data_IF_772602879973
#
_entry.id   IF_772602879973
#
_cell.length_a   1.000
_cell.length_b   1.000
_cell.length_c   1.000
_cell.angle_alpha   90.00
_cell.angle_beta   90.00
_cell.angle_gamma   90.00
#
_symmetry.space_group_name_H-M   'P 1'
#
loop_
_entity.id
_entity.type
_entity.pdbx_description
1 polymer ?
#
# COMPACT_ATOMS: atom_id res chain seq x y z
N UNK A 1 36.29 12.99 -17.85
CA UNK A 1 35.72 13.62 -18.91
C UNK A 1 35.07 12.45 -20.51
N UNK A 2 36.62 12.16 -20.88
CA UNK A 2 36.16 10.96 -22.18
C UNK A 2 35.40 9.64 -21.73
N UNK A 3 35.30 9.48 -20.75
CA UNK A 3 35.03 8.19 -20.38
C UNK A 3 32.93 8.32 -20.45
N UNK A 4 32.54 9.83 -19.35
CA UNK A 4 31.68 10.09 -19.80
C UNK A 4 30.72 10.71 -21.02
N UNK A 5 31.73 11.17 -22.02
CA UNK A 5 31.15 11.47 -23.18
C UNK A 5 30.84 9.60 -24.21
N UNK A 6 32.26 9.28 -23.83
CA UNK A 6 31.55 7.42 -24.34
C UNK A 6 30.44 6.84 -23.97
N UNK A 7 30.15 7.13 -22.43
CA UNK A 7 28.98 6.29 -22.44
C UNK A 7 27.72 6.63 -22.65
N UNK A 8 27.74 8.36 -22.94
CA UNK A 8 26.50 8.93 -23.62
C UNK A 8 26.29 8.60 -24.79
N UNK A 9 26.99 8.17 -25.69
CA UNK A 9 27.07 7.45 -26.99
C UNK A 9 27.09 6.04 -27.24
N UNK A 10 27.42 5.67 -26.30
CA UNK A 10 26.86 4.01 -26.32
C UNK A 10 25.66 3.90 -25.43
N UNK A 11 24.90 4.70 -24.88
CA UNK A 11 23.60 4.87 -24.16
C UNK A 11 22.70 4.98 -25.52
N UNK A 12 23.07 6.30 -26.13
CA UNK A 12 22.42 6.71 -27.07
C UNK A 12 22.26 5.82 -28.65
N UNK A 13 23.04 4.72 -28.65
CA UNK A 13 23.19 3.87 -29.75
C UNK A 13 22.49 2.70 -29.45
N UNK A 14 22.84 2.26 -28.31
CA UNK A 14 22.30 0.92 -27.59
C UNK A 14 20.78 1.66 -26.56
N UNK A 15 19.37 1.51 -27.17
CA UNK A 15 18.52 2.27 -26.27
C UNK A 15 17.39 0.66 -25.70
N UNK A 16 17.08 0.73 -24.71
CA UNK A 16 16.43 -0.41 -24.01
C UNK A 16 15.64 -1.41 -24.63
N UNK A 17 15.89 -2.65 -25.03
CA UNK A 17 15.29 -3.47 -25.83
C UNK A 17 13.75 -3.92 -25.14
N UNK A 18 13.13 -4.97 -25.88
CA UNK A 18 12.15 -5.70 -25.16
C UNK A 18 12.54 -6.75 -23.79
N UNK A 19 13.46 -7.31 -23.85
CA UNK A 19 13.98 -7.98 -23.35
C UNK A 19 14.51 -7.26 -21.37
N UNK A 20 15.06 -6.15 -21.68
CA UNK A 20 15.55 -5.37 -20.60
C UNK A 20 14.46 -4.70 -20.09
N UNK A 21 12.87 -4.34 -20.77
CA UNK A 21 11.98 -4.00 -20.54
C UNK A 21 11.08 -4.87 -19.52
N UNK A 22 11.22 -6.00 -19.90
CA UNK A 22 10.95 -7.23 -19.50
C UNK A 22 11.56 -8.00 -18.11
N UNK A 23 12.81 -7.82 -17.77
CA UNK A 23 13.30 -8.32 -16.79
C UNK A 23 13.14 -6.99 -15.74
N UNK A 24 13.20 -5.75 -16.26
CA UNK A 24 12.63 -4.70 -15.35
C UNK A 24 11.13 -5.16 -14.88
N UNK A 25 10.43 -5.28 -15.43
CA UNK A 25 8.68 -5.52 -15.01
C UNK A 25 9.29 -6.82 -13.78
N UNK A 26 10.16 -7.72 -14.39
CA UNK A 26 10.21 -9.29 -13.56
C UNK A 26 10.90 -8.58 -12.13
N UNK A 27 11.72 -7.83 -12.03
CA UNK A 27 12.29 -7.15 -11.38
C UNK A 27 11.41 -6.34 -10.00
N UNK A 28 10.67 -5.65 -10.53
CA UNK A 28 9.30 -4.68 -10.08
C UNK A 28 8.91 -5.78 -9.43
N UNK A 29 8.63 -7.00 -9.62
CA UNK A 29 7.47 -7.89 -8.87
C UNK A 29 8.38 -8.42 -7.66
N UNK A 30 9.35 -8.37 -7.42
CA UNK A 30 10.36 -8.97 -6.72
C UNK A 30 10.90 -8.17 -5.91
N UNK A 31 11.37 -6.89 -6.10
CA UNK A 31 11.86 -5.51 -5.48
C UNK A 31 11.19 -4.42 -5.23
N UNK A 32 9.75 -4.26 -5.75
CA UNK A 32 9.06 -3.31 -5.77
C UNK A 32 9.36 -2.16 -6.47
N UNK A 33 10.85 -1.88 -6.61
CA UNK A 33 11.50 -1.03 -7.46
C UNK A 33 11.83 -1.35 -9.15
N UNK A 34 11.90 -0.20 -10.27
CA UNK A 34 12.31 -0.38 -11.37
C UNK A 34 13.17 0.55 -11.45
N UNK A 35 13.86 -0.07 -12.44
CA UNK A 35 14.46 1.07 -13.06
C UNK A 35 14.75 2.22 -13.46
N UNK A 36 14.23 3.04 -13.62
CA UNK A 36 14.41 4.73 -14.48
C UNK A 36 15.05 4.62 -15.16
N UNK A 37 16.04 4.47 -15.78
CA UNK A 37 16.77 4.45 -16.85
C UNK A 37 16.32 3.63 -17.72
N UNK A 38 15.62 1.98 -17.05
CA UNK A 38 14.93 1.25 -18.58
C UNK A 38 14.24 2.32 -19.07
N UNK A 39 13.06 2.33 -18.00
CA UNK A 39 11.52 3.03 -18.48
C UNK A 39 11.72 4.59 -19.19
N UNK A 40 12.67 5.24 -18.85
CA UNK A 40 13.16 6.83 -18.96
C UNK A 40 14.23 6.46 -19.47
N UNK A 41 14.87 6.69 -21.06
CA UNK A 41 15.92 6.48 -21.16
C UNK A 41 16.24 7.71 -21.33
N UNK A 42 15.97 8.98 -21.85
CA UNK A 42 16.16 10.34 -22.15
C UNK A 42 17.37 10.71 -20.63
N UNK A 43 16.50 10.22 -19.69
CA UNK A 43 17.12 10.71 -17.90
C UNK A 43 18.54 10.70 -17.84
N UNK A 44 18.87 9.85 -18.51
CA UNK A 44 20.19 10.23 -18.66
C UNK A 44 20.83 11.24 -19.08
N UNK A 45 20.07 12.17 -20.31
CA UNK A 45 21.10 13.34 -20.65
C UNK A 45 20.67 14.83 -19.57
N UNK A 46 19.54 14.16 -18.99
CA UNK A 46 19.59 15.47 -17.59
C UNK A 46 20.27 15.35 -16.60
N UNK A 47 20.71 13.87 -16.15
CA UNK A 47 21.66 13.57 -14.90
C UNK A 47 22.90 13.96 -15.59
N UNK A 48 23.62 13.85 -16.70
CA UNK A 48 24.78 13.30 -17.34
C UNK A 48 25.08 14.08 -18.32
N UNK A 49 23.76 14.73 -19.17
CA UNK A 49 24.24 14.94 -20.37
C UNK A 49 23.93 16.32 -21.07
N UNK A 50 23.58 16.66 -21.79
CA UNK A 50 23.09 17.90 -22.35
C UNK A 50 22.06 18.81 -21.67
N UNK A 51 21.18 18.16 -20.97
CA UNK A 51 19.65 18.70 -20.15
C UNK A 51 20.24 18.67 -18.71
N UNK A 52 21.44 18.58 -18.34
CA UNK A 52 21.87 18.69 -16.79
C UNK A 52 21.06 19.80 -15.68
N UNK A 53 20.90 20.72 -16.42
CA UNK A 53 20.52 22.26 -16.32
C UNK A 53 18.86 22.21 -16.42
N UNK A 54 18.05 21.65 -17.13
CA UNK A 54 16.89 21.67 -17.19
C UNK A 54 16.05 20.49 -16.32
N UNK A 55 14.71 20.67 -15.96
CA UNK A 55 14.31 19.62 -15.02
C UNK A 55 13.47 18.86 -15.98
N UNK A 56 13.96 17.50 -15.34
CA UNK A 56 13.46 16.24 -16.72
C UNK A 56 11.68 16.07 -16.08
N UNK A 57 10.78 16.51 -17.50
CA UNK A 57 9.23 16.11 -17.10
C UNK A 57 8.93 14.73 -17.80
N UNK A 58 8.42 13.95 -16.54
CA UNK A 58 7.96 12.58 -17.34
C UNK A 58 6.90 12.74 -18.72
N UNK A 59 7.26 11.96 -19.62
CA UNK A 59 6.39 11.98 -20.93
C UNK A 59 4.68 11.74 -20.45
N UNK A 60 4.01 12.78 -21.09
CA UNK A 60 2.13 12.77 -20.80
C UNK A 60 1.72 11.67 -20.94
N UNK A 61 2.57 10.78 -22.00
CA UNK A 61 1.88 9.47 -22.18
C UNK A 61 2.52 8.39 -20.78
N UNK A 62 3.15 8.66 -19.89
CA UNK A 62 3.34 7.88 -18.91
C UNK A 62 1.86 7.44 -18.49
N UNK A 63 1.98 5.72 -18.20
CA UNK A 63 0.38 4.83 -17.97
C UNK A 63 0.14 5.51 -16.47
N UNK A 64 -1.14 5.36 -16.07
CA UNK A 64 -1.61 5.70 -14.85
C UNK A 64 -0.99 4.65 -14.05
N UNK A 65 -0.74 5.20 -12.66
CA UNK A 65 -0.33 4.22 -11.58
C UNK A 65 -0.39 4.88 -10.50
N UNK A 66 -0.32 3.79 -9.16
CA UNK A 66 0.08 3.86 -8.09
C UNK A 66 1.27 3.75 -7.60
N UNK A 67 1.99 4.64 -6.88
CA UNK A 67 3.36 4.30 -5.85
C UNK A 67 2.37 3.88 -4.65
N UNK A 68 2.02 4.37 -4.57
CA UNK A 68 1.63 3.93 -3.27
C UNK A 68 -0.28 3.39 -3.21
N UNK A 69 -1.23 2.36 -2.29
CA UNK A 69 -0.25 1.26 -2.09
C UNK A 69 0.16 0.26 -2.64
N UNK A 70 1.22 0.11 -2.18
CA UNK A 70 1.88 -1.06 -3.05
C UNK A 70 1.26 -2.65 -3.08
N UNK A 71 1.40 -2.90 -4.67
CA UNK A 71 0.26 -3.84 -4.90
C UNK A 71 0.51 -5.10 -4.05
N UNK A 72 2.02 -5.73 -3.35
CA UNK A 72 2.01 -6.55 -2.58
C UNK A 72 2.01 -6.13 -1.02
N UNK A 73 1.57 -5.24 -0.44
CA UNK A 73 1.00 -4.49 1.10
C UNK A 73 -0.14 -5.68 0.99
N UNK A 74 0.09 -5.83 2.56
CA UNK A 74 -0.82 -6.10 3.11
C UNK A 74 -1.29 -5.00 4.87
N UNK A 75 -2.65 -5.50 5.10
CA UNK A 75 -3.22 -3.86 5.93
C UNK A 75 -2.49 -5.05 7.27
N UNK A 76 -2.25 -5.32 8.09
CA UNK A 76 -2.60 -5.91 9.32
C UNK A 76 -3.19 -5.12 10.60
N UNK A 77 -4.28 -4.81 10.58
CA UNK A 77 -4.50 -4.14 12.24
C UNK A 77 -4.32 -4.79 12.88
N UNK A 78 -3.62 -6.50 13.28
CA UNK A 78 -3.18 -6.86 14.65
C UNK A 78 -4.26 -7.07 15.14
N UNK A 79 -4.48 -6.99 16.63
CA UNK A 79 -5.25 -7.80 18.06
C UNK A 79 -6.24 -6.71 17.99
N UNK A 80 -7.69 -6.46 18.24
CA UNK A 80 -8.53 -5.88 19.17
C UNK A 80 -9.32 -6.66 19.77
N UNK A 81 -9.50 -6.04 21.15
CA UNK A 81 -10.16 -6.77 21.77
C UNK A 81 -11.79 -6.36 21.51
N UNK A 82 -12.74 -7.01 22.40
CA UNK A 82 -14.39 -6.95 21.85
C UNK A 82 -14.81 -5.58 22.62
N UNK A 83 -15.59 -5.48 21.38
CA UNK A 83 -16.27 -4.07 22.20
C UNK A 83 -15.49 -2.67 21.85
N UNK A 84 -13.71 -2.76 21.18
CA UNK A 84 -13.15 -2.21 20.98
C UNK A 84 -13.35 -1.28 19.56
N UNK A 85 -12.87 -0.41 18.96
CA UNK A 85 -13.21 0.00 17.47
C UNK A 85 -11.65 0.47 17.23
N UNK A 86 -11.22 -0.26 15.81
CA UNK A 86 -10.22 0.08 15.80
C UNK A 86 -9.81 1.19 13.86
N UNK A 87 -8.87 1.35 13.60
CA UNK A 87 -8.52 1.90 12.17
C UNK A 87 -7.52 1.99 12.49
N UNK A 88 -7.11 2.04 10.80
CA UNK A 88 -5.46 1.86 10.28
C UNK A 88 -5.86 3.27 8.62
N UNK A 89 -4.73 3.85 8.38
CA UNK A 89 -4.62 4.25 7.66
C UNK A 89 -4.20 3.97 5.98
N UNK A 90 -4.83 4.43 5.01
CA UNK A 90 -4.11 3.62 4.15
C UNK A 90 -3.70 4.95 2.78
N UNK A 91 -2.52 4.67 2.99
CA UNK A 91 -2.04 6.11 1.98
C UNK A 91 -1.90 6.07 0.48
N UNK A 92 -2.29 6.69 -0.49
CA UNK A 92 -2.51 6.88 -2.07
C UNK A 92 -1.88 7.60 -2.55
N UNK A 93 -0.85 7.46 -3.02
CA UNK A 93 -0.34 8.32 -3.86
C UNK A 93 -0.11 7.86 -5.63
N UNK A 94 -0.07 8.57 -6.56
CA UNK A 94 -0.01 8.24 -7.46
C UNK A 94 0.10 9.07 -8.48
N UNK A 95 0.04 8.93 -10.41
CA UNK A 95 0.39 9.77 -10.85
C UNK A 95 -0.58 9.54 -12.51
N UNK A 96 -0.63 10.31 -13.46
CA UNK A 96 -1.49 10.23 -14.39
C UNK A 96 -2.65 9.37 -14.70
N UNK A 97 -3.42 10.04 -13.73
CA UNK A 97 -4.86 9.41 -13.43
C UNK A 97 -5.48 9.77 -14.53
N UNK A 98 -6.27 9.18 -15.46
CA UNK A 98 -7.49 10.21 -16.11
C UNK A 98 -8.67 10.37 -15.62
N UNK A 99 -9.18 9.71 -14.30
CA UNK A 99 -10.32 9.73 -13.60
C UNK A 99 -10.27 9.82 -12.20
N UNK A 100 -11.08 9.55 -11.49
CA UNK A 100 -11.21 9.46 -10.15
C UNK A 100 -11.10 7.59 -9.72
N UNK A 101 -10.57 7.38 -8.28
CA UNK A 101 -10.34 5.98 -7.94
C UNK A 101 -11.73 6.05 -7.41
N UNK A 102 -11.85 4.56 -7.52
CA UNK A 102 -13.30 4.26 -6.56
C UNK A 102 -12.71 2.76 -6.05
N UNK A 103 -12.66 2.66 -4.55
CA UNK A 103 -12.49 1.92 -3.60
C UNK A 103 -13.41 1.13 -3.18
N UNK A 104 -13.57 -0.17 -3.10
CA UNK A 104 -14.73 -1.33 -3.07
C UNK A 104 -14.29 -2.45 -2.12
N UNK A 105 -14.96 -2.79 -1.11
CA UNK A 105 -14.39 -4.10 -0.25
C UNK A 105 -14.74 -5.57 -1.31
N UNK A 106 -14.06 -6.66 -1.30
CA UNK A 106 -14.30 -7.43 -1.58
C UNK A 106 -15.18 -8.58 -1.65
N UNK A 107 -16.10 -8.40 -0.17
CA UNK A 107 -16.76 -9.31 0.63
C UNK A 107 -17.93 -8.09 0.73
N UNK A 108 -17.34 -7.12 1.65
CA UNK A 108 -17.61 -6.15 2.70
C UNK A 108 -18.53 -6.97 3.86
N UNK A 109 -19.49 -5.64 4.55
CA UNK A 109 -19.46 -5.80 5.93
C UNK A 109 -19.39 -5.82 7.22
N UNK A 110 -18.22 -5.84 7.38
CA UNK A 110 -17.16 -5.68 8.73
C UNK A 110 -16.21 -4.80 8.96
N UNK A 111 -15.67 -4.33 7.27
CA UNK A 111 -14.96 -3.09 7.38
C UNK A 111 -15.34 -1.35 6.73
N UNK A 112 -14.97 -1.22 7.25
CA UNK A 112 -15.85 0.58 6.84
C UNK A 112 -14.34 1.43 5.85
N UNK A 113 -14.87 2.17 5.23
CA UNK A 113 -13.31 3.10 4.38
C UNK A 113 -14.77 4.50 4.76
N UNK A 114 -13.33 5.42 4.73
CA UNK A 114 -13.92 6.92 4.62
C UNK A 114 -14.05 7.60 3.83
N UNK A 115 -14.33 7.12 2.72
CA UNK A 115 -14.06 7.46 1.46
C UNK A 115 -14.14 6.21 0.06
N UNK A 116 -14.91 6.31 -0.38
CA UNK A 116 -15.12 5.46 -1.80
C UNK A 116 -14.77 5.48 -2.68
N UNK A 117 -14.82 6.68 -3.16
CA UNK A 117 -14.19 7.74 -4.37
C UNK A 117 -12.84 8.69 -4.01
N UNK A 118 -11.87 8.87 -4.73
CA UNK A 118 -10.84 9.92 -4.53
C UNK A 118 -10.49 10.63 -5.93
N UNK A 119 -10.36 11.71 -5.88
CA UNK A 119 -10.27 12.62 -6.84
C UNK A 119 -8.62 12.16 -7.49
N UNK A 120 -8.45 12.37 -8.88
CA UNK A 120 -7.14 11.94 -9.49
C UNK A 120 -5.93 13.29 -9.13
N UNK A 121 -6.57 14.39 -9.14
CA UNK A 121 -5.61 15.54 -7.73
C UNK A 121 -5.31 14.98 -5.88
N UNK A 122 -6.26 14.70 -5.76
CA UNK A 122 -6.22 14.18 -4.30
C UNK A 122 -4.81 13.04 -4.51
N UNK A 123 -5.12 11.96 -5.10
CA UNK A 123 -4.27 11.20 -5.39
C UNK A 123 -2.61 11.86 -5.98
N UNK A 124 -2.86 12.63 -6.73
CA UNK A 124 -1.10 13.27 -7.02
C UNK A 124 -0.52 13.80 -5.98
N UNK A 125 -1.56 14.55 -5.25
CA UNK A 125 -1.30 15.45 -3.61
C UNK A 125 -0.75 14.40 -2.65
N UNK A 126 -1.09 13.25 -2.89
CA UNK A 126 -1.30 12.17 -1.96
C UNK A 126 -2.35 12.53 -0.80
N UNK A 127 -3.02 11.30 -0.46
CA UNK A 127 -4.16 11.44 0.21
C UNK A 127 -4.14 9.77 1.29
N UNK A 128 -4.91 9.84 2.68
CA UNK A 128 -5.12 8.72 3.52
C UNK A 128 -6.79 8.41 3.13
N UNK A 129 -6.93 7.36 2.78
CA UNK A 129 -7.95 7.08 3.45
C UNK A 129 -8.13 5.85 4.37
N UNK A 130 -9.38 6.34 5.53
CA UNK A 130 -8.77 4.81 7.06
C UNK A 130 -9.98 4.41 6.63
N UNK A 131 -9.59 3.28 7.21
CA UNK A 131 -10.14 1.90 7.45
C UNK A 131 -10.56 1.52 8.40
N UNK A 132 -11.66 1.33 9.15
CA UNK A 132 -12.03 1.02 10.37
C UNK A 132 -12.46 0.03 10.55
N UNK A 133 -12.82 -0.73 11.49
CA UNK A 133 -14.15 -1.72 11.94
C UNK A 133 -14.35 -2.04 13.67
N UNK A 134 -14.97 -2.30 13.70
CA UNK A 134 -16.31 -2.03 14.80
C UNK A 134 -16.96 -3.13 15.52
N UNK A 135 -16.80 -3.55 16.71
CA UNK A 135 -17.88 -4.64 17.22
C UNK A 135 -17.81 -5.87 16.98
N UNK A 136 -16.68 -5.91 16.88
CA UNK A 136 -16.10 -7.68 15.97
C UNK A 136 -16.48 -8.22 17.06
N UNK A 137 -17.56 -9.66 16.39
CA UNK A 137 -17.06 -10.82 17.86
C UNK A 137 -16.24 -11.23 17.79
N UNK A 138 -15.42 -12.39 18.96
CA UNK A 138 -14.42 -13.06 18.36
C UNK A 138 -14.36 -13.64 17.25
N UNK A 139 -13.19 -13.76 16.49
CA UNK A 139 -12.29 -14.61 15.55
C UNK A 139 -11.55 -13.72 14.74
N UNK A 140 -11.08 -14.65 13.45
CA UNK A 140 -9.94 -13.86 12.69
C UNK A 140 -11.00 -13.25 11.52
N UNK A 141 -10.67 -12.06 11.27
CA UNK A 141 -11.67 -11.48 9.86
C UNK A 141 -10.79 -10.94 8.77
N UNK A 142 -10.79 -11.43 7.63
CA UNK A 142 -10.22 -10.55 6.30
C UNK A 142 -11.35 -10.20 5.07
N UNK A 143 -10.39 -9.22 4.39
CA UNK A 143 -11.49 -8.76 3.40
C UNK A 143 -10.39 -8.21 2.54
N UNK A 144 -10.48 -7.64 1.15
CA UNK A 144 -9.59 -6.78 0.49
C UNK A 144 -10.35 -5.86 -0.13
N UNK A 145 -9.25 -4.62 0.12
CA UNK A 145 -9.92 -3.48 -0.54
C UNK A 145 -9.46 -3.31 -2.09
N UNK A 146 -10.64 -3.33 -2.90
CA UNK A 146 -9.84 -3.08 -4.33
C UNK A 146 -9.89 -1.99 -4.84
N UNK A 147 -8.94 -1.28 -5.59
CA UNK A 147 -8.90 0.56 -5.80
C UNK A 147 -8.81 0.04 -7.38
N UNK A 148 -9.56 0.52 -7.95
CA UNK A 148 -9.72 0.53 -9.61
C UNK A 148 -10.43 2.00 -9.77
N UNK A 149 -10.44 2.32 -11.05
CA UNK A 149 -10.67 3.49 -11.90
C UNK A 149 -8.88 4.11 -12.29
N UNK A 150 -9.37 5.35 -12.37
CA UNK A 150 -7.67 6.37 -12.84
C UNK A 150 -7.25 6.02 -14.29
N UNK A 151 -8.00 5.20 -14.77
CA UNK A 151 -7.37 4.58 -16.09
C UNK A 151 -6.15 3.73 -15.76
N UNK A 152 -6.42 2.91 -14.49
CA UNK A 152 -5.43 1.81 -14.40
C UNK A 152 -6.20 0.57 -14.89
N UNK A 153 -5.12 -0.15 -15.68
CA UNK A 153 -5.70 -1.32 -16.38
C UNK A 153 -5.94 -2.42 -14.82
N UNK A 154 -5.05 -2.37 -14.29
CA UNK A 154 -4.95 -4.13 -13.18
C UNK A 154 -5.33 -3.25 -11.90
N UNK A 155 -6.77 -3.80 -11.61
CA UNK A 155 -6.94 -3.24 -10.17
C UNK A 155 -6.02 -3.75 -8.64
N UNK A 156 -5.89 -2.31 -8.03
CA UNK A 156 -4.98 -3.06 -7.02
C UNK A 156 -5.92 -3.77 -5.87
N UNK A 157 -5.16 -4.51 -5.04
CA UNK A 157 -5.55 -5.40 -4.08
C UNK A 157 -5.07 -5.53 -2.74
N UNK A 158 -5.98 -4.53 -2.04
CA UNK A 158 -4.81 -4.27 -0.80
C UNK A 158 -5.42 -5.96 0.26
N UNK A 159 -5.23 -6.96 0.88
CA UNK A 159 -5.26 -7.66 2.02
C UNK A 159 -5.73 -6.92 3.37
N UNK A 160 -7.02 -7.05 3.96
CA UNK A 160 -7.01 -6.23 5.38
C UNK A 160 -7.03 -7.60 6.15
N UNK A 161 -6.17 -7.60 7.29
CA UNK A 161 -6.74 -8.27 8.41
C UNK A 161 -6.70 -7.78 9.77
N UNK A 162 -7.75 -8.44 11.04
CA UNK A 162 -7.93 -8.42 12.01
C UNK A 162 -8.14 -9.50 12.95
N UNK A 163 -7.60 -9.27 14.11
CA UNK A 163 -8.05 -10.52 15.13
C UNK A 163 -8.27 -10.37 15.93
N UNK A 164 -10.09 -10.38 16.77
CA UNK A 164 -10.79 -9.62 17.75
C UNK A 164 -10.43 -11.28 18.57
N UNK A 165 -10.23 -10.69 20.08
CA UNK A 165 -10.24 -11.42 20.94
C UNK A 165 -11.11 -11.19 22.14
N UNK A 166 -11.59 -11.84 23.48
CA UNK A 166 -12.04 -11.24 24.19
C UNK A 166 -11.39 -10.46 25.07
N UNK A 167 -12.01 -9.41 25.97
CA UNK A 167 -11.28 -8.50 26.60
C UNK A 167 -10.50 -9.55 27.80
N UNK A 168 -9.79 -8.83 28.39
CA UNK A 168 -8.82 -9.74 29.52
C UNK A 168 -9.53 -10.20 30.54
N UNK A 169 -9.27 -11.12 30.96
CA UNK A 169 -10.42 -11.54 32.42
C UNK A 169 -9.96 -10.73 33.40
N UNK A 170 -10.29 -10.15 33.96
CA UNK A 170 -9.95 -9.57 35.47
C UNK A 170 -9.71 -10.85 36.61
N UNK A 171 -8.64 -10.72 36.97
CA UNK A 171 -8.32 -11.78 38.10
C UNK A 171 -8.47 -11.71 39.01
N UNK A 172 -8.58 -11.79 40.07
CA UNK A 172 -8.44 -11.07 41.67
C UNK A 172 -8.25 -12.27 42.63
N UNK A 173 -7.34 -12.05 43.76
CA UNK A 173 -7.37 -13.21 44.81
C UNK A 173 -7.85 -12.86 45.77
N UNK A 174 -8.62 -13.37 46.62
CA UNK A 174 -9.52 -13.38 48.05
C UNK A 174 -8.97 -14.50 49.14
N UNK A 175 -8.82 -14.23 50.44
CA UNK A 175 -9.04 -15.34 51.25
C UNK A 175 -7.51 -15.86 50.87
N UNK A 176 -6.18 -15.01 50.60
CA UNK A 176 -4.93 -15.96 50.57
C UNK A 176 -4.74 -15.90 52.39
N UNK A 177 -4.07 -17.20 51.95
CA UNK A 177 -3.59 -17.73 53.19
C UNK A 177 -1.49 -18.41 53.02
N UNK A 178 -1.24 -19.09 53.44
CA UNK A 178 0.70 -19.50 53.39
C UNK A 178 0.27 -20.49 52.21
N UNK A 179 -1.06 -21.06 52.41
CA UNK A 179 -1.18 -22.72 51.73
C UNK A 179 -2.14 -22.49 50.50
N UNK A 180 -3.43 -21.57 50.76
CA UNK A 180 -4.52 -21.26 49.89
C UNK A 180 -4.77 -19.89 49.26
N UNK A 181 -5.56 -20.15 48.39
CA UNK A 181 -5.70 -18.54 47.44
C UNK A 181 -7.00 -19.21 46.52
N UNK A 182 -7.73 -18.50 47.17
CA UNK A 182 -9.58 -18.48 46.44
C UNK A 182 -8.97 -17.13 44.76
N UNK A 183 -8.82 -17.90 44.25
CA UNK A 183 -8.86 -17.10 42.56
C UNK A 183 -10.25 -17.10 41.82
N UNK A 184 -10.85 -15.70 41.75
CA UNK A 184 -11.82 -15.39 41.01
C UNK A 184 -11.62 -14.85 39.88
N UNK A 185 -12.01 -15.22 38.59
CA UNK A 185 -12.04 -14.54 37.18
C UNK A 185 -13.63 -14.29 37.19
N UNK A 186 -13.77 -13.44 36.01
CA UNK A 186 -14.92 -13.27 35.10
C UNK A 186 -14.90 -13.40 33.39
N UNK A 187 -15.50 -14.69 33.93
CA UNK A 187 -15.83 -14.67 32.02
C UNK A 187 -17.15 -13.79 31.50
N UNK A 188 -16.62 -12.94 30.22
CA UNK A 188 -17.46 -11.81 29.50
C UNK A 188 -18.08 -12.71 28.90
N UNK A 189 -19.79 -13.16 28.90
CA UNK A 189 -20.10 -14.15 28.00
C UNK A 189 -19.66 -14.32 26.13
N UNK A 190 -19.75 -14.94 25.49
CA UNK A 190 -19.22 -15.10 24.28
C UNK A 190 -20.38 -13.97 23.19
#
# INVERSE_FOLDING_TARGET
EWALDMLLEWHSQDPPCERELARNDSVYTIQGNRNPYIDYPDLVEYIWGAHREDPFRFPAETLPFLALPRRDQIMDMGVIMLGDNKSEQLDILGNNLTSPLSLSWAIGGIFELSDYEVSAQEVHDGCTVEISCRELRKGEYRDTVIISGGGIETPYRIPVQVVSVPSFIETSASDVTATEALIHWVNYPE
#
